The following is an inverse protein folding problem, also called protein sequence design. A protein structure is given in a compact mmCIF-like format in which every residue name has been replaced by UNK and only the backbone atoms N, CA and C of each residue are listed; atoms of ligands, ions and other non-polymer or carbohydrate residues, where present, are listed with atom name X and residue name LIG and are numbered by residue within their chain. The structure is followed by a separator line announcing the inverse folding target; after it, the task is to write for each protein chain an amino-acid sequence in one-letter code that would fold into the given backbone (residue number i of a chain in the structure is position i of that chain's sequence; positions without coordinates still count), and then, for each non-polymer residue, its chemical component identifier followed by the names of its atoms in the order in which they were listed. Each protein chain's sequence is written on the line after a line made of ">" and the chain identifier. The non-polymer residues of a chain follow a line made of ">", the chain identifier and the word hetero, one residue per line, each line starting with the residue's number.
data_IF_900603687756
#
_entry.id   IF_900603687756
#
_cell.length_a   1.000
_cell.length_b   1.000
_cell.length_c   1.000
_cell.angle_alpha   90.00
_cell.angle_beta   90.00
_cell.angle_gamma   90.00
#
_symmetry.space_group_name_H-M   'P 1'
#
loop_
_entity.id
_entity.type
_entity.pdbx_description
1 polymer ?
#
# COMPACT_ATOMS: atom_id res chain seq x y z
N UNK A 1 -24.73 9.87 -21.51
CA UNK A 1 -23.88 8.71 -21.79
C UNK A 1 -23.29 8.87 -22.98
N UNK A 2 -22.12 8.11 -22.99
CA UNK A 2 -21.41 8.09 -24.52
C UNK A 2 -20.41 9.06 -25.04
N UNK A 3 -19.28 9.27 -24.17
CA UNK A 3 -18.09 9.54 -24.73
C UNK A 3 -16.38 9.37 -24.09
N UNK A 4 -16.60 7.88 -22.92
CA UNK A 4 -15.79 7.51 -22.42
C UNK A 4 -14.89 6.37 -23.10
N UNK A 5 -15.44 5.66 -24.72
CA UNK A 5 -14.47 5.17 -25.35
C UNK A 5 -14.24 5.57 -26.46
N UNK A 6 -13.54 6.62 -26.67
CA UNK A 6 -12.20 6.37 -27.90
C UNK A 6 -11.08 6.34 -27.26
N UNK A 7 -10.44 5.31 -27.68
CA UNK A 7 -8.58 5.50 -28.01
C UNK A 7 -8.07 5.83 -28.81
N UNK A 8 -8.20 7.22 -27.99
CA UNK A 8 -7.84 8.50 -29.43
C UNK A 8 -5.83 7.99 -29.38
N UNK A 9 -5.50 9.04 -30.45
CA UNK A 9 -4.24 9.49 -30.78
C UNK A 9 -3.82 9.26 -29.10
N UNK A 10 -4.20 10.16 -27.90
CA UNK A 10 -3.72 10.02 -26.75
C UNK A 10 -3.23 8.75 -26.26
N UNK A 11 -4.11 7.74 -26.50
CA UNK A 11 -3.62 6.14 -25.65
C UNK A 11 -2.53 5.79 -26.22
N UNK A 12 -2.13 6.10 -27.86
CA UNK A 12 -1.05 5.33 -28.59
C UNK A 12 0.19 6.57 -27.90
N UNK A 13 0.11 7.61 -27.69
CA UNK A 13 0.82 8.37 -27.05
C UNK A 13 1.23 8.27 -25.55
N UNK A 14 0.61 7.54 -24.75
CA UNK A 14 0.89 7.28 -23.64
C UNK A 14 1.48 5.77 -23.64
N UNK A 15 1.75 4.79 -24.49
CA UNK A 15 2.07 3.94 -24.62
C UNK A 15 4.03 3.69 -24.52
N UNK A 16 4.55 4.58 -25.06
CA UNK A 16 5.93 5.01 -24.79
C UNK A 16 6.46 4.99 -23.46
N UNK A 17 5.51 6.07 -22.56
CA UNK A 17 5.60 6.15 -21.83
C UNK A 17 4.87 5.43 -20.30
N UNK A 18 4.64 4.39 -20.49
CA UNK A 18 4.04 3.23 -19.76
C UNK A 18 5.28 2.46 -20.07
N UNK A 19 5.74 2.30 -21.20
CA UNK A 19 7.09 1.32 -21.04
C UNK A 19 8.25 1.99 -20.46
N UNK A 20 8.85 3.44 -21.06
CA UNK A 20 9.33 4.13 -19.65
C UNK A 20 9.50 4.22 -18.35
N UNK A 21 8.08 3.72 -17.70
CA UNK A 21 7.81 3.90 -16.38
C UNK A 21 7.93 2.50 -16.35
N UNK A 22 7.97 1.45 -16.58
CA UNK A 22 7.90 -0.39 -17.16
C UNK A 22 9.39 -0.15 -16.54
N UNK A 23 10.12 0.15 -17.36
CA UNK A 23 11.91 0.09 -17.41
C UNK A 23 12.03 0.68 -16.45
N UNK A 24 12.16 1.74 -15.78
CA UNK A 24 12.15 2.77 -14.61
C UNK A 24 12.17 1.74 -13.69
N UNK A 25 10.77 1.01 -13.30
CA UNK A 25 10.79 0.18 -12.14
C UNK A 25 12.09 -1.00 -12.33
N UNK A 26 12.00 -1.51 -13.29
CA UNK A 26 13.20 -2.78 -13.78
C UNK A 26 14.78 -2.42 -13.59
N UNK A 27 14.79 -1.07 -13.68
CA UNK A 27 16.05 -0.88 -13.28
C UNK A 27 16.27 -0.03 -12.09
N UNK A 28 15.43 0.35 -11.49
CA UNK A 28 14.87 0.81 -9.69
C UNK A 28 15.07 -0.29 -9.04
N UNK A 29 14.14 -1.79 -10.02
CA UNK A 29 14.45 -3.19 -9.06
C UNK A 29 15.96 -3.87 -8.71
N UNK A 30 16.52 -3.34 -10.16
CA UNK A 30 18.37 -3.55 -10.29
C UNK A 30 19.18 -2.71 -9.48
N UNK A 31 18.93 -1.36 -9.19
CA UNK A 31 19.40 -0.57 -8.46
C UNK A 31 19.53 -1.06 -6.70
N UNK A 32 18.24 -1.74 -6.28
CA UNK A 32 17.95 -1.84 -4.82
C UNK A 32 18.49 -3.08 -4.89
N UNK A 33 18.59 -4.49 -5.95
CA UNK A 33 19.32 -5.38 -5.70
C UNK A 33 21.02 -5.50 -5.80
N UNK A 34 21.72 -4.27 -5.78
CA UNK A 34 22.93 -3.87 -5.65
C UNK A 34 22.98 -3.26 -4.43
N UNK A 35 22.43 -3.23 -3.66
CA UNK A 35 22.38 -2.69 -2.58
C UNK A 35 22.78 -1.04 -2.02
N UNK A 36 22.73 -0.25 -3.32
CA UNK A 36 23.24 1.41 -2.92
C UNK A 36 22.51 2.12 -2.26
N UNK A 37 21.26 2.30 -1.10
CA UNK A 37 20.57 3.07 -0.81
C UNK A 37 20.52 2.61 1.03
N UNK A 38 20.75 3.32 1.76
CA UNK A 38 20.20 3.45 3.35
C UNK A 38 18.75 3.57 3.64
N UNK A 39 18.03 2.48 3.42
CA UNK A 39 16.45 2.25 4.75
C UNK A 39 16.28 1.17 4.85
N UNK A 40 15.90 0.79 5.86
CA UNK A 40 15.48 -0.79 6.60
C UNK A 40 14.10 -0.85 5.86
N UNK A 41 14.34 -1.38 5.01
CA UNK A 41 13.74 -2.63 3.72
C UNK A 41 13.38 -3.92 4.18
N UNK A 42 12.13 -4.09 4.78
CA UNK A 42 11.24 -5.18 5.53
C UNK A 42 11.35 -6.98 4.82
N UNK A 43 12.69 -6.78 3.93
CA UNK A 43 12.82 -7.94 3.00
C UNK A 43 12.01 -8.10 2.00
N UNK A 44 10.74 -7.54 1.73
CA UNK A 44 9.65 -7.89 0.76
C UNK A 44 9.50 -6.63 0.16
N UNK A 45 8.63 -6.67 -0.88
CA UNK A 45 8.67 -4.87 -1.52
C UNK A 45 7.44 -4.75 -0.98
N UNK A 46 7.29 -3.22 -1.16
CA UNK A 46 6.54 -2.30 -0.12
C UNK A 46 5.63 -1.57 -1.10
N UNK A 47 4.43 -1.59 -1.07
CA UNK A 47 3.61 -0.41 -1.88
C UNK A 47 2.79 0.54 -0.96
N UNK A 48 3.09 1.59 -1.08
CA UNK A 48 2.21 3.06 0.02
C UNK A 48 1.30 3.41 -1.19
N UNK A 49 0.54 3.11 -0.35
CA UNK A 49 -1.16 3.89 -0.94
C UNK A 49 -1.10 5.29 -0.08
N UNK A 50 -1.07 6.70 -0.85
CA UNK A 50 -1.06 7.69 -0.17
C UNK A 50 -2.37 8.58 -0.66
N UNK A 51 -2.37 9.67 -0.45
CA UNK A 51 -3.29 10.84 -0.93
C UNK A 51 -3.16 11.97 -0.84
N UNK A 52 -3.52 12.88 -1.61
CA UNK A 52 -2.76 14.30 -1.95
C UNK A 52 -3.94 14.96 -1.60
N UNK A 53 -4.58 15.05 -1.31
CA UNK A 53 -6.08 15.86 -1.10
C UNK A 53 -6.85 15.92 0.38
N UNK A 54 -7.51 16.66 0.82
CA UNK A 54 -7.78 16.19 2.59
C UNK A 54 -9.38 16.17 2.32
N UNK A 55 -10.22 14.92 2.45
CA UNK A 55 -11.04 14.39 2.56
C UNK A 55 -11.31 13.09 2.22
N UNK A 56 -12.94 12.02 2.37
CA UNK A 56 -12.74 10.88 2.01
C UNK A 56 -12.51 10.46 0.54
N UNK A 57 -11.23 9.67 0.55
CA UNK A 57 -10.28 9.64 -0.68
C UNK A 57 -10.14 8.58 -1.45
N UNK A 58 -11.06 7.65 -1.42
CA UNK A 58 -11.30 6.31 -1.79
C UNK A 58 -10.27 5.33 -1.76
N UNK A 59 -9.29 5.63 -0.41
CA UNK A 59 -7.60 5.26 -0.29
C UNK A 59 -8.43 3.47 0.14
N UNK A 60 -9.22 3.17 1.12
CA UNK A 60 -9.76 1.98 1.71
C UNK A 60 -9.87 1.15 0.55
N UNK A 61 -10.89 1.53 -0.44
CA UNK A 61 -11.46 0.55 -1.77
C UNK A 61 -10.13 0.69 -2.57
N UNK A 62 -9.47 1.62 -2.66
CA UNK A 62 -7.88 1.31 -3.65
C UNK A 62 -6.87 0.07 -2.81
N UNK A 63 -6.42 0.18 -1.59
CA UNK A 63 -6.39 -1.01 -0.59
C UNK A 63 -6.03 -2.14 -1.03
N UNK A 64 -7.91 -2.13 -1.10
CA UNK A 64 -8.27 -3.60 -0.99
C UNK A 64 -8.30 -4.47 -2.45
N UNK A 65 -8.68 -3.29 -3.09
CA UNK A 65 -8.37 -3.60 -4.40
C UNK A 65 -6.90 -4.10 -5.20
N UNK A 66 -5.79 -2.93 -4.63
CA UNK A 66 -4.56 -3.71 -4.83
C UNK A 66 -4.43 -5.07 -3.77
N UNK A 67 -4.81 -5.42 -2.67
CA UNK A 67 -4.48 -6.63 -2.29
C UNK A 67 -4.94 -7.61 -2.90
N UNK A 68 -6.41 -7.11 -3.28
CA UNK A 68 -6.73 -8.68 -4.14
C UNK A 68 -6.24 -8.31 -5.65
N UNK A 69 -6.05 -7.92 -6.22
CA UNK A 69 -5.03 -8.17 -7.42
C UNK A 69 -3.73 -8.64 -6.94
N UNK A 70 -3.26 -7.91 -6.43
CA UNK A 70 -1.66 -8.86 -5.75
C UNK A 70 -2.28 -10.44 -5.30
N UNK A 71 -3.14 -11.02 -4.62
CA UNK A 71 -3.62 -12.00 -4.63
C UNK A 71 -3.71 -12.81 -5.80
N UNK A 72 -4.59 -12.21 -6.80
CA UNK A 72 -5.15 -12.73 -8.52
C UNK A 72 -3.47 -13.31 -8.80
N UNK A 73 -2.56 -12.68 -8.67
CA UNK A 73 -1.19 -12.79 -9.49
C UNK A 73 -0.48 -13.77 -8.23
N UNK A 74 -1.19 -13.79 -7.54
CA UNK A 74 -0.15 -15.47 -6.43
C UNK A 74 0.66 -14.85 -5.61
N UNK A 75 0.19 -13.40 -5.07
CA UNK A 75 1.06 -12.97 -4.39
C UNK A 75 0.49 -13.06 -2.72
N UNK A 76 1.39 -13.42 -1.64
CA UNK A 76 0.35 -13.12 -0.07
C UNK A 76 0.55 -11.69 0.32
N UNK A 77 -0.36 -10.71 0.55
CA UNK A 77 0.11 -9.46 0.83
C UNK A 77 -0.24 -9.21 2.26
N UNK A 78 0.37 -8.49 2.83
CA UNK A 78 0.32 -7.79 4.29
C UNK A 78 0.07 -6.27 4.30
N UNK A 79 -1.27 -6.03 4.85
CA UNK A 79 -1.17 -5.08 5.16
C UNK A 79 -0.87 -3.90 6.31
N UNK A 80 -0.82 -2.83 5.79
CA UNK A 80 0.26 -1.80 7.57
C UNK A 80 -0.56 -0.40 7.53
N UNK A 81 -1.18 -0.46 8.55
CA UNK A 81 -1.70 0.79 8.74
C UNK A 81 -1.70 1.67 10.05
N UNK A 82 -1.96 3.04 10.08
CA UNK A 82 -1.74 3.44 11.68
C UNK A 82 -2.74 3.06 12.41
N UNK A 83 -3.80 3.14 12.30
CA UNK A 83 -4.44 2.82 13.39
C UNK A 83 -5.31 4.40 13.77
N UNK A 84 -5.77 4.90 12.48
CA UNK A 84 -6.32 6.50 12.81
C UNK A 84 -7.23 5.88 13.71
N UNK A 85 -7.34 7.09 14.48
CA UNK A 85 -8.63 7.40 15.52
C UNK A 85 -8.44 5.95 17.07
N UNK A 86 -7.39 5.47 17.12
CA UNK A 86 -7.40 4.52 17.91
C UNK A 86 -6.02 5.33 18.95
N UNK A 87 -5.94 4.52 20.29
CA UNK A 87 -4.39 4.71 20.88
C UNK A 87 -3.96 3.54 21.01
N UNK A 88 -2.78 3.23 19.97
CA UNK A 88 -2.19 2.11 19.74
C UNK A 88 -0.63 2.65 20.17
N UNK A 89 0.34 1.87 21.22
CA UNK A 89 1.38 2.18 21.75
C UNK A 89 2.45 1.31 20.89
N UNK A 90 2.11 0.47 20.80
CA UNK A 90 2.99 -1.01 19.81
C UNK A 90 2.19 -1.70 18.64
N UNK A 91 2.88 -2.15 18.20
CA UNK A 91 2.75 -3.03 16.65
C UNK A 91 1.39 -4.01 17.13
N UNK A 92 0.37 -4.09 16.34
CA UNK A 92 -0.41 -5.32 16.39
C UNK A 92 -0.67 -5.75 15.61
N UNK A 93 -1.74 -6.59 15.65
CA UNK A 93 -2.68 -7.29 14.51
C UNK A 93 -4.32 -7.06 14.52
N UNK A 94 -4.78 -6.52 13.59
CA UNK A 94 -5.88 -6.20 13.65
C UNK A 94 -7.29 -7.09 13.21
N UNK A 95 -8.18 -7.48 13.87
CA UNK A 95 -8.75 -9.00 13.66
C UNK A 95 -9.77 -8.01 13.18
N UNK A 96 -10.95 -9.35 12.97
CA UNK A 96 -12.30 -9.55 12.69
C UNK A 96 -13.29 -9.04 14.05
N UNK A 97 -12.78 -9.51 15.41
CA UNK A 97 -13.40 -9.39 16.59
C UNK A 97 -12.83 -8.04 17.30
N UNK A 98 -11.73 -7.29 16.92
CA UNK A 98 -11.22 -5.75 17.48
C UNK A 98 -12.79 -4.86 16.83
N UNK A 99 -12.57 -4.20 17.88
CA UNK A 99 -13.76 -2.60 18.03
C UNK A 99 -12.60 -1.42 17.09
N UNK A 100 -13.57 -0.50 16.74
CA UNK A 100 -12.93 1.03 16.00
C UNK A 100 -11.98 1.68 17.03
N UNK A 101 -12.70 1.66 18.36
CA UNK A 101 -11.69 2.55 19.27
C UNK A 101 -10.67 1.36 19.43
N UNK A 102 -9.92 -0.02 19.36
CA UNK A 102 -9.26 -0.50 19.35
C UNK A 102 -8.05 -0.05 18.73
N UNK A 103 -8.31 0.08 17.20
CA UNK A 103 -7.57 -0.33 15.73
C UNK A 103 -7.80 0.52 14.62
N UNK A 104 -8.44 1.13 15.18
CA UNK A 104 -9.40 2.12 14.16
C UNK A 104 -10.22 2.05 12.90
N UNK A 105 -10.90 2.82 12.21
CA UNK A 105 -11.96 2.95 11.59
C UNK A 105 -11.36 1.97 10.98
N UNK A 106 -10.30 2.39 9.69
CA UNK A 106 -9.87 1.99 8.41
C UNK A 106 -9.31 0.32 7.94
N UNK A 107 -8.69 0.01 9.56
CA UNK A 107 -8.14 -0.97 9.57
C UNK A 107 -8.95 -2.25 9.87
N UNK A 108 -10.49 -1.75 10.41
CA UNK A 108 -11.09 -2.81 10.83
C UNK A 108 -11.50 -3.43 9.61
N UNK A 109 -12.03 -2.69 8.31
CA UNK A 109 -12.47 -2.56 7.40
C UNK A 109 -11.69 -3.07 6.15
N UNK A 110 -10.30 -3.28 6.79
CA UNK A 110 -9.89 -3.42 5.49
C UNK A 110 -9.16 -4.84 6.45
N UNK A 111 -9.23 -5.25 7.42
CA UNK A 111 -8.93 -7.11 8.19
C UNK A 111 -10.15 -7.23 7.62
N UNK A 112 -11.19 -6.94 7.65
CA UNK A 112 -12.75 -7.61 7.27
C UNK A 112 -13.24 -8.05 5.92
N UNK A 113 -12.62 -7.08 5.13
CA UNK A 113 -12.80 -7.54 3.68
C UNK A 113 -11.37 -7.45 2.49
N UNK A 114 -10.28 -7.66 3.41
CA UNK A 114 -9.06 -8.25 2.46
C UNK A 114 -8.56 -9.52 2.43
N UNK A 115 -8.80 -9.95 3.58
CA UNK A 115 -8.58 -11.38 3.99
C UNK A 115 -7.16 -11.72 3.91
N UNK A 116 -6.73 -10.67 4.37
CA UNK A 116 -5.04 -10.46 4.22
C UNK A 116 -4.85 -10.21 5.96
N UNK A 117 -3.67 -10.68 6.45
CA UNK A 117 -3.03 -10.04 7.74
C UNK A 117 -2.92 -8.48 7.47
N UNK A 118 -3.35 -7.90 8.73
CA UNK A 118 -3.35 -6.05 8.83
C UNK A 118 -3.03 -5.89 10.09
N UNK A 119 -2.11 -5.10 10.18
CA UNK A 119 -1.55 -4.70 11.52
C UNK A 119 -1.29 -3.15 11.37
N UNK A 120 -1.16 -2.90 13.17
CA UNK A 120 -1.47 -1.60 12.97
C UNK A 120 -0.49 -1.21 13.84
N UNK A 121 0.29 0.05 14.09
CA UNK A 121 0.61 1.02 15.05
C UNK A 121 1.76 2.13 14.18
N UNK A 122 2.11 2.78 15.08
CA UNK A 122 2.52 4.44 15.33
C UNK A 122 3.69 4.39 14.63
N UNK A 123 4.66 3.46 14.59
CA UNK A 123 5.89 3.18 13.91
C UNK A 123 6.12 2.42 12.26
N UNK A 124 6.25 2.56 11.78
CA UNK A 124 5.91 1.62 10.26
C UNK A 124 6.48 0.63 9.92
N UNK A 125 7.88 0.86 10.16
CA UNK A 125 9.22 0.11 10.46
C UNK A 125 8.54 -1.02 11.41
N UNK A 126 8.47 -0.61 12.75
CA UNK A 126 8.08 -1.78 13.89
C UNK A 126 6.91 -2.54 12.98
N UNK A 127 5.91 -1.76 12.66
CA UNK A 127 4.65 -2.35 12.79
C UNK A 127 5.07 -3.91 11.57
N UNK A 128 5.92 -3.22 10.33
CA UNK A 128 6.25 -4.12 9.09
C UNK A 128 7.06 -5.29 9.73
N UNK A 129 7.80 -5.15 10.91
CA UNK A 129 8.94 -5.96 11.17
C UNK A 129 7.77 -6.82 11.71
N UNK A 130 7.19 -6.40 12.64
CA UNK A 130 6.37 -7.64 13.80
C UNK A 130 5.21 -8.62 12.28
N UNK A 131 4.92 -7.50 11.85
CA UNK A 131 3.81 -8.74 10.64
C UNK A 131 4.62 -9.68 9.92
N UNK A 132 5.84 -9.30 9.64
CA UNK A 132 6.83 -10.17 8.91
C UNK A 132 7.25 -11.06 9.90
N UNK A 133 7.25 -10.92 11.10
CA UNK A 133 8.08 -12.10 12.30
C UNK A 133 6.74 -12.86 12.01
N UNK A 134 5.64 -12.05 12.20
CA UNK A 134 4.16 -13.26 12.38
C UNK A 134 3.80 -14.14 11.26
N UNK A 135 4.00 -13.73 10.60
CA UNK A 135 3.54 -14.36 8.84
C UNK A 135 4.73 -13.94 7.86
N UNK A 136 5.20 -15.70 7.81
CA UNK A 136 6.40 -15.87 6.92
C UNK A 136 6.10 -15.88 5.40
N UNK A 137 4.87 -15.96 5.32
CA UNK A 137 4.21 -16.59 4.18
C UNK A 137 4.05 -15.14 2.97
N UNK A 138 3.69 -13.97 3.83
CA UNK A 138 3.45 -12.61 3.32
C UNK A 138 4.34 -12.24 2.54
N UNK A 139 4.66 -11.61 1.54
CA UNK A 139 5.59 -11.47 0.19
C UNK A 139 5.48 -10.32 -0.58
N UNK A 140 4.56 -9.20 0.04
CA UNK A 140 4.26 -8.32 -0.25
C UNK A 140 3.83 -6.94 0.96
N UNK A 141 4.07 -6.06 1.14
CA UNK A 141 3.49 -5.22 1.90
C UNK A 141 2.67 -3.85 1.20
N UNK A 142 1.53 -3.56 1.19
CA UNK A 142 0.47 -2.50 1.22
C UNK A 142 0.35 -1.68 2.13
N UNK A 143 0.54 -0.21 2.54
CA UNK A 143 0.67 0.71 3.20
C UNK A 143 -0.58 1.50 3.41
N UNK A 144 -0.99 1.48 4.29
CA UNK A 144 -2.46 2.87 4.08
C UNK A 144 -1.87 4.10 4.70
N UNK A 145 -1.48 5.05 4.10
CA UNK A 145 -1.35 5.97 4.39
C UNK A 145 0.18 6.55 4.53
N UNK A 146 0.85 6.23 3.93
CA UNK A 146 2.66 6.20 4.37
C UNK A 146 3.44 7.48 4.03
N UNK A 147 2.45 8.40 3.16
CA UNK A 147 3.08 9.73 2.66
C UNK A 147 4.10 10.51 3.99
N UNK A 148 3.29 10.67 5.19
CA UNK A 148 4.26 11.07 6.10
C UNK A 148 5.32 10.11 7.02
N UNK A 149 5.69 9.03 6.11
CA UNK A 149 7.11 8.58 6.98
C UNK A 149 7.97 7.57 6.30
N UNK A 150 8.60 8.49 5.80
CA UNK A 150 9.79 8.01 5.09
C UNK A 150 10.64 7.23 5.51
N UNK A 151 11.29 6.83 7.02
CA UNK A 151 11.45 5.80 7.58
C UNK A 151 11.26 4.52 7.06
N UNK A 152 10.30 4.21 6.35
CA UNK A 152 10.04 2.72 5.75
C UNK A 152 10.59 3.11 4.15
N UNK A 153 11.82 2.20 3.74
CA UNK A 153 11.51 2.18 1.95
C UNK A 153 10.53 1.80 1.27
N UNK A 154 9.89 2.41 0.29
CA UNK A 154 8.66 1.96 -0.13
C UNK A 154 9.61 1.66 -1.92
N UNK A 155 8.69 0.87 -2.46
CA UNK A 155 9.36 0.32 -3.89
C UNK A 155 8.50 0.64 -4.80
N UNK A 156 6.84 1.28 -4.50
CA UNK A 156 5.96 2.05 -5.05
C UNK A 156 5.14 3.00 -4.08
N UNK A 157 4.65 4.03 -4.80
CA UNK A 157 4.01 5.02 -4.26
C UNK A 157 2.59 4.71 -5.16
N UNK A 158 1.76 4.79 -4.87
CA UNK A 158 0.01 5.17 -5.20
C UNK A 158 -0.41 6.42 -4.73
N UNK A 159 -0.46 7.30 -5.53
CA UNK A 159 -1.16 8.70 -5.23
C UNK A 159 -2.45 8.89 -5.25
N UNK A 160 -3.53 9.05 -4.55
CA UNK A 160 -5.01 8.81 -4.87
C UNK A 160 -4.84 10.59 -5.39
N UNK A 161 -5.76 11.21 -6.20
CA UNK A 161 -6.38 12.13 -6.76
C UNK A 161 -7.65 12.59 -6.83
N UNK A 162 -8.34 13.54 -6.20
CA UNK A 162 -9.54 13.22 -6.78
C UNK A 162 -10.16 14.63 -7.68
N UNK A 163 -10.87 14.24 -8.49
CA UNK A 163 -11.63 14.88 -9.93
C UNK A 163 -11.91 16.72 -9.42
N UNK A 164 -11.79 17.12 -8.13
CA UNK A 164 -11.71 18.58 -7.65
C UNK A 164 -10.61 19.08 -7.64
N UNK A 165 -9.35 18.42 -7.86
CA UNK A 165 -7.92 18.78 -8.39
C UNK A 165 -7.66 19.15 -9.84
#
# INVERSE_FOLDING_TARGET
>A
MRHWYRRGAIAWLLWPISLLFGAAVVIRRLLFKLRLLKSKHPGVPVIVVGNLTVGGSGKTPLVLWIAEFLKSKGWSPGIVSRGYGARIDAPRAATMADRAAEVGDEPIILSRRSGCPVWVGPERVAVAAALRAAHDDVDVLVLDDGLQHYRLRRDLEVAVVDSRG
#
